data_IF_447228879905
#
_entry.id   IF_447228879905
#
_cell.length_a   1.000
_cell.length_b   1.000
_cell.length_c   1.000
_cell.angle_alpha   90.00
_cell.angle_beta   90.00
_cell.angle_gamma   90.00
#
_symmetry.space_group_name_H-M   'P 1'
#
loop_
_entity.id
_entity.type
_entity.pdbx_description
1 polymer ?
#
# COMPACT_ATOMS: atom_id res chain seq x y z
N UNK A 1 2.58 -7.56 -8.11
CA UNK A 1 2.59 -6.37 -7.64
C UNK A 1 3.45 -6.48 -6.19
N UNK A 2 4.29 -5.82 -6.03
CA UNK A 2 4.63 -5.78 -4.70
C UNK A 2 4.59 -4.48 -3.74
N UNK A 3 3.57 -5.17 -2.48
CA UNK A 3 2.92 -3.88 -2.00
C UNK A 3 4.28 -3.25 -0.99
N UNK A 4 4.15 -1.84 -0.84
CA UNK A 4 5.20 -1.34 0.30
C UNK A 4 4.31 -0.09 0.92
N UNK A 5 4.47 -0.35 2.48
CA UNK A 5 4.27 1.06 3.50
C UNK A 5 5.23 1.35 3.67
N UNK A 6 5.61 2.53 3.47
CA UNK A 6 6.62 3.42 4.27
C UNK A 6 6.24 3.90 5.66
N UNK A 7 7.22 4.13 6.39
CA UNK A 7 6.84 4.99 7.96
C UNK A 7 7.69 6.00 8.28
N UNK A 8 7.41 7.26 8.29
CA UNK A 8 8.24 8.09 8.42
C UNK A 8 8.04 9.05 10.04
N UNK A 9 8.94 9.76 10.47
CA UNK A 9 8.96 10.37 11.57
C UNK A 9 8.45 12.05 11.41
N UNK A 10 8.44 12.09 10.09
CA UNK A 10 7.94 13.56 9.65
C UNK A 10 7.00 13.69 8.85
N UNK A 11 5.64 14.35 9.27
CA UNK A 11 4.52 14.08 8.71
C UNK A 11 4.46 15.11 7.47
N UNK A 12 5.51 16.13 7.47
CA UNK A 12 5.41 17.85 6.60
C UNK A 12 6.61 17.86 5.93
N UNK A 13 7.37 16.98 5.39
CA UNK A 13 8.08 17.21 4.21
C UNK A 13 7.33 16.76 2.93
N UNK A 14 6.65 18.43 1.84
CA UNK A 14 5.44 18.16 1.59
C UNK A 14 6.59 18.03 -0.08
N UNK A 15 7.92 18.07 -0.31
CA UNK A 15 8.76 17.61 -1.53
C UNK A 15 8.83 16.22 -1.26
N UNK A 16 8.60 15.22 -0.17
CA UNK A 16 8.59 14.15 -0.32
C UNK A 16 7.30 13.72 -0.44
N UNK A 17 6.45 13.86 -0.18
CA UNK A 17 4.73 13.38 -0.30
C UNK A 17 4.36 13.87 -1.69
N UNK A 18 5.03 14.60 -2.44
CA UNK A 18 4.79 14.97 -4.22
C UNK A 18 5.66 14.21 -5.00
N UNK A 19 6.86 13.56 -4.30
CA UNK A 19 7.80 12.39 -4.97
C UNK A 19 6.90 11.10 -4.40
N UNK A 20 6.06 10.71 -3.69
CA UNK A 20 5.59 9.71 -2.51
C UNK A 20 4.73 9.03 -3.35
N UNK A 21 3.74 9.92 -4.12
CA UNK A 21 2.62 9.16 -5.35
C UNK A 21 3.70 8.30 -6.81
N UNK A 22 5.13 8.24 -6.60
CA UNK A 22 5.77 7.53 -7.72
C UNK A 22 5.41 5.86 -7.53
N UNK A 23 4.68 5.52 -6.30
CA UNK A 23 4.24 3.73 -6.74
C UNK A 23 4.61 2.85 -5.36
N UNK A 24 4.34 3.51 -4.30
CA UNK A 24 3.80 2.95 -2.86
C UNK A 24 2.30 3.21 -2.40
N UNK A 25 2.21 1.99 -1.89
CA UNK A 25 0.37 1.58 -1.80
C UNK A 25 0.18 2.09 -0.57
N UNK A 26 0.55 2.22 0.46
CA UNK A 26 0.45 3.12 1.50
C UNK A 26 1.65 4.40 2.45
N UNK A 27 1.30 4.94 3.47
CA UNK A 27 1.96 5.66 4.10
C UNK A 27 1.48 6.00 5.51
N UNK A 28 2.26 5.98 6.76
CA UNK A 28 2.16 6.09 8.25
C UNK A 28 3.22 6.97 8.89
N UNK A 29 2.57 7.56 9.17
CA UNK A 29 3.52 8.50 10.34
C UNK A 29 3.79 7.95 11.82
N UNK A 30 4.85 8.24 12.09
CA UNK A 30 5.24 7.26 13.56
C UNK A 30 4.99 9.13 14.93
N UNK A 31 4.86 8.63 15.76
CA UNK A 31 4.42 7.14 16.22
C UNK A 31 3.15 6.77 15.62
N UNK A 32 3.15 5.45 15.80
CA UNK A 32 1.77 4.99 15.09
C UNK A 32 1.07 4.00 15.77
N UNK A 33 -0.16 3.62 15.74
CA UNK A 33 -1.02 2.56 17.00
C UNK A 33 -0.35 1.23 16.13
N UNK A 34 0.07 0.00 16.30
CA UNK A 34 0.41 -1.14 15.91
C UNK A 34 -0.76 -1.10 15.18
N UNK A 35 -2.26 -1.38 16.03
CA UNK A 35 -3.67 -2.11 15.57
C UNK A 35 -4.17 -1.48 14.27
N UNK A 36 -3.50 0.06 13.66
CA UNK A 36 -4.14 0.51 12.51
C UNK A 36 -2.87 0.34 11.55
N UNK A 37 -1.89 -0.01 11.78
CA UNK A 37 -1.19 -1.14 10.79
C UNK A 37 -1.13 -1.95 10.12
N UNK A 38 -1.65 -2.85 11.98
CA UNK A 38 -2.14 -4.63 10.78
C UNK A 38 -3.88 -4.23 9.99
N UNK A 39 -4.15 -3.30 9.95
CA UNK A 39 -5.48 -2.77 9.34
C UNK A 39 -5.16 -2.40 8.12
N UNK A 40 -4.09 -1.28 8.23
CA UNK A 40 -3.17 -1.39 6.59
C UNK A 40 -2.50 -2.51 5.70
N UNK A 41 -1.95 -3.43 7.16
CA UNK A 41 -1.59 -4.79 6.19
C UNK A 41 -2.64 -5.45 5.30
N UNK A 42 -4.24 -6.02 6.54
CA UNK A 42 -4.49 -6.60 5.78
C UNK A 42 -5.54 -6.21 5.15
N UNK A 43 -5.86 -4.86 4.71
CA UNK A 43 -6.32 -4.34 3.33
C UNK A 43 -5.54 -4.40 2.01
N UNK A 44 -4.42 -3.95 2.30
CA UNK A 44 -3.37 -4.48 1.25
C UNK A 44 -3.19 -6.01 0.77
N UNK A 45 -3.30 -6.43 1.53
CA UNK A 45 -3.54 -8.27 1.20
C UNK A 45 -4.57 -8.81 0.13
N UNK A 46 -5.56 -8.34 1.01
CA UNK A 46 -7.13 -8.27 0.16
C UNK A 46 -7.05 -7.67 -1.01
N UNK A 47 -6.51 -6.47 -1.27
CA UNK A 47 -6.41 -6.14 -2.93
C UNK A 47 -5.79 -6.82 -3.29
N UNK A 48 -4.25 -7.12 -3.27
CA UNK A 48 -3.30 -8.14 -4.03
C UNK A 48 -3.94 -9.61 -4.01
N UNK A 49 -4.80 -10.09 -3.36
CA UNK A 49 -5.25 -11.25 -3.82
C UNK A 49 -6.61 -10.83 -4.69
N UNK A 50 -7.01 -9.85 -4.94
CA UNK A 50 -8.39 -9.66 -6.06
C UNK A 50 -7.55 -9.45 -7.36
N UNK A 51 -6.08 -8.46 -7.38
CA UNK A 51 -6.13 -8.65 -8.70
C UNK A 51 -5.34 -9.95 -9.17
N UNK A 52 -4.58 -10.80 -8.59
CA UNK A 52 -4.15 -12.04 -8.86
C UNK A 52 -5.38 -12.63 -9.76
N UNK A 53 -6.92 -12.38 -8.83
CA UNK A 53 -7.89 -13.41 -9.66
C UNK A 53 -8.11 -12.40 -10.53
N UNK A 54 -8.27 -11.68 -11.00
CA UNK A 54 -8.35 -10.56 -11.92
C UNK A 54 -7.47 -11.00 -13.40
N UNK A 55 -6.03 -11.26 -13.03
CA UNK A 55 -5.22 -11.34 -13.88
C UNK A 55 -5.36 -12.52 -14.47
N UNK A 56 -5.72 -13.60 -13.13
CA UNK A 56 -6.10 -15.16 -14.22
C UNK A 56 -7.65 -15.25 -14.69
N UNK A 57 -7.98 -14.42 -14.61
CA UNK A 57 -10.06 -14.71 -15.37
C UNK A 57 -9.65 -13.66 -16.53
N UNK A 58 -8.41 -12.87 -16.96
CA UNK A 58 -8.07 -12.60 -18.09
C UNK A 58 -7.46 -13.40 -19.27
N UNK A 59 -6.91 -14.11 -18.19
CA UNK A 59 -5.97 -14.96 -19.43
C UNK A 59 -6.73 -16.82 -19.53
N UNK A 60 -7.44 -16.80 -18.86
CA UNK A 60 -8.56 -17.98 -19.48
C UNK A 60 -9.92 -17.53 -20.73
N UNK A 61 -9.67 -16.34 -20.50
CA UNK A 61 -10.72 -15.79 -21.64
C UNK A 61 -10.31 -15.23 -23.03
N UNK A 62 -8.76 -15.44 -23.49
CA UNK A 62 -8.08 -16.18 -24.15
C UNK A 62 -7.42 -17.36 -25.68
#
# INVERSE_FOLDING_TARGET
>A
IIPVIMLTAKAQDEDVFKGWQSGVDCYLTKPFNPTELLTFVKRIFTAVDKHVEDDAKVYDLS
#
